data_IF_185067345806
#
_entry.id   IF_185067345806
#
_cell.length_a   1.000
_cell.length_b   1.000
_cell.length_c   1.000
_cell.angle_alpha   90.00
_cell.angle_beta   90.00
_cell.angle_gamma   90.00
#
_symmetry.space_group_name_H-M   'P 1'
#
loop_
_entity.id
_entity.type
_entity.pdbx_description
1 polymer ?
#
# COMPACT_ATOMS: atom_id res chain seq x y z
N UNK A 1 26.75 -12.33 -16.69
CA UNK A 1 27.40 -11.52 -16.58
C UNK A 1 26.38 -10.92 -15.87
N UNK A 2 25.30 -10.15 -16.74
CA UNK A 2 24.34 -9.29 -16.12
C UNK A 2 23.73 -9.28 -15.37
N UNK A 3 23.00 -10.49 -15.19
CA UNK A 3 22.15 -10.73 -13.45
C UNK A 3 23.31 -10.66 -12.32
N UNK A 4 23.66 -10.68 -12.81
CA UNK A 4 25.61 -10.31 -11.17
C UNK A 4 25.73 -9.47 -11.05
N UNK A 5 25.06 -8.42 -11.98
CA UNK A 5 25.86 -7.18 -12.08
C UNK A 5 24.40 -6.35 -11.57
N UNK A 6 23.45 -7.01 -12.12
CA UNK A 6 21.90 -6.24 -11.31
C UNK A 6 21.71 -6.43 -10.18
N UNK A 7 22.01 -7.58 -9.57
CA UNK A 7 21.96 -8.19 -8.55
C UNK A 7 22.87 -7.10 -7.35
N UNK A 8 23.91 -6.82 -7.97
CA UNK A 8 24.75 -5.90 -7.38
C UNK A 8 24.38 -4.39 -7.22
N UNK A 9 23.51 -3.78 -8.64
CA UNK A 9 23.01 -2.55 -8.17
C UNK A 9 21.99 -2.45 -7.53
N UNK A 10 21.18 -3.36 -7.62
CA UNK A 10 20.10 -3.87 -6.23
C UNK A 10 20.69 -3.40 -5.33
N UNK A 11 21.59 -4.49 -4.63
CA UNK A 11 22.23 -4.17 -3.43
C UNK A 11 22.71 -3.22 -2.92
N UNK A 12 23.41 -2.19 -3.52
CA UNK A 12 24.14 -0.67 -3.42
C UNK A 12 22.78 -0.28 -3.38
N UNK A 13 21.42 -0.16 -4.51
CA UNK A 13 20.06 0.78 -4.11
C UNK A 13 19.95 0.61 -2.96
N UNK A 14 19.54 -0.67 -2.19
CA UNK A 14 19.01 -1.21 -1.18
C UNK A 14 19.58 -0.45 -0.07
N UNK A 15 21.32 -0.42 0.01
CA UNK A 15 22.07 0.23 0.94
C UNK A 15 21.89 1.37 1.14
N UNK A 16 21.56 2.08 -0.14
CA UNK A 16 21.51 3.36 -0.64
C UNK A 16 20.32 4.19 0.68
N UNK A 17 19.17 3.49 -0.44
CA UNK A 17 17.87 3.75 0.12
C UNK A 17 17.44 3.53 2.01
N UNK A 18 18.05 2.82 2.57
CA UNK A 18 18.16 2.97 3.92
C UNK A 18 19.44 3.61 4.47
N UNK A 19 20.47 4.11 3.79
CA UNK A 19 21.10 5.46 4.56
C UNK A 19 20.17 6.50 4.85
N UNK A 20 21.07 6.54 6.34
CA UNK A 20 20.56 7.94 7.16
C UNK A 20 20.23 9.14 6.37
N UNK A 21 21.46 9.40 5.32
CA UNK A 21 20.96 10.46 5.25
C UNK A 21 20.06 10.59 3.98
N UNK A 22 18.74 11.79 3.84
CA UNK A 22 17.42 11.52 3.74
C UNK A 22 17.46 11.50 1.78
N UNK A 23 18.57 12.54 1.41
CA UNK A 23 19.24 13.31 -0.04
C UNK A 23 19.83 11.83 -0.87
N UNK A 24 20.53 10.96 0.31
CA UNK A 24 20.94 10.50 -0.63
C UNK A 24 19.96 8.75 -0.95
N UNK A 25 19.19 8.57 0.33
CA UNK A 25 17.73 7.81 0.28
C UNK A 25 17.13 7.81 -0.22
N UNK A 26 16.59 9.16 -1.19
CA UNK A 26 15.56 9.43 -1.54
C UNK A 26 16.20 9.33 -3.21
N UNK A 27 17.32 9.73 -3.38
CA UNK A 27 18.02 9.48 -4.80
C UNK A 27 18.30 8.27 -5.05
N UNK A 28 18.35 7.31 -4.31
CA UNK A 28 18.15 5.63 -4.61
C UNK A 28 17.46 4.93 -5.07
N UNK A 29 16.26 5.72 -4.28
CA UNK A 29 14.83 5.33 -4.78
C UNK A 29 14.67 5.76 -6.54
N UNK A 30 15.06 6.88 -6.41
CA UNK A 30 14.70 7.70 -8.11
C UNK A 30 15.54 6.59 -8.54
N UNK A 31 16.28 6.47 -8.67
CA UNK A 31 17.57 5.34 -9.34
C UNK A 31 16.56 4.33 -9.77
N UNK A 32 16.30 3.70 -8.24
CA UNK A 32 15.40 2.45 -8.32
C UNK A 32 14.06 2.20 -9.55
N UNK A 33 13.25 3.71 -9.24
CA UNK A 33 12.44 3.60 -9.87
C UNK A 33 12.69 3.79 -11.67
N UNK A 34 13.68 4.97 -12.18
CA UNK A 34 13.77 4.78 -13.05
C UNK A 34 14.31 3.38 -13.82
N UNK A 35 15.18 2.79 -12.89
CA UNK A 35 15.64 1.21 -13.33
C UNK A 35 14.50 0.08 -13.78
N UNK A 36 13.63 0.43 -12.63
CA UNK A 36 12.52 -0.48 -12.92
C UNK A 36 11.39 -0.13 -13.57
N UNK A 37 11.39 1.20 -14.24
CA UNK A 37 10.43 1.87 -15.64
C UNK A 37 11.23 1.68 -17.11
N UNK A 38 12.19 1.72 -17.11
CA UNK A 38 13.48 1.63 -17.99
C UNK A 38 13.10 -0.11 -18.64
N UNK A 39 13.22 -1.00 -18.10
CA UNK A 39 13.74 -1.83 -18.78
C UNK A 39 12.32 -2.29 -19.98
N UNK A 40 12.38 -2.59 -20.71
CA UNK A 40 10.95 -3.07 -21.43
C UNK A 40 10.88 -4.16 -21.16
N UNK A 41 9.34 -4.55 -20.94
CA UNK A 41 8.34 -6.40 -20.77
C UNK A 41 8.60 -6.48 -22.33
N UNK A 42 9.75 -7.61 -22.41
CA UNK A 42 9.84 -8.42 -23.38
C UNK A 42 8.66 -9.13 -24.16
N UNK A 43 7.22 -8.87 -23.68
CA UNK A 43 6.07 -9.52 -23.73
C UNK A 43 5.27 -9.04 -24.77
N UNK A 44 5.60 -8.23 -25.97
CA UNK A 44 4.81 -7.64 -26.82
C UNK A 44 5.32 -7.64 -28.19
N UNK A 45 5.13 -9.55 -28.42
CA UNK A 45 4.47 -9.77 -29.75
C UNK A 45 3.93 -10.31 -30.40
N UNK A 46 3.04 -9.81 -30.57
CA UNK A 46 1.67 -10.18 -31.95
C UNK A 46 0.43 -9.52 -32.21
N UNK A 47 0.44 -8.63 -32.88
CA UNK A 47 -0.95 -8.05 -33.77
C UNK A 47 -0.18 -7.62 -34.77
N UNK A 48 -0.35 -8.14 -36.22
CA UNK A 48 0.05 -7.16 -37.65
C UNK A 48 -1.00 -5.95 -37.89
N UNK A 49 -0.29 -5.01 -37.94
CA UNK A 49 -0.78 -3.74 -38.64
C UNK A 49 0.59 -2.96 -39.81
N UNK A 50 -0.27 -3.60 -41.15
CA UNK A 50 0.72 -3.36 -42.79
C UNK A 50 0.57 -1.65 -42.68
N UNK A 51 2.10 -1.29 -42.96
CA UNK A 51 2.44 0.32 -42.83
C UNK A 51 1.50 0.99 -44.37
N UNK A 52 1.97 2.45 -44.34
CA UNK A 52 3.24 2.71 -44.44
C UNK A 52 3.25 4.75 -44.27
N UNK A 53 4.49 5.08 -44.49
CA UNK A 53 5.82 5.72 -44.01
C UNK A 53 5.73 7.35 -43.66
N UNK A 54 6.17 8.26 -42.84
CA UNK A 54 7.26 9.56 -42.84
C UNK A 54 7.80 9.77 -41.57
N UNK A 55 9.13 9.99 -41.82
CA UNK A 55 10.02 10.90 -41.47
C UNK A 55 10.81 10.47 -39.90
N UNK A 56 11.89 10.26 -39.84
CA UNK A 56 13.08 9.98 -39.02
C UNK A 56 13.21 10.72 -37.73
N UNK A 57 13.02 9.71 -36.65
CA UNK A 57 13.51 10.45 -35.64
C UNK A 57 14.64 9.40 -34.98
N UNK A 58 15.56 9.26 -35.03
CA UNK A 58 16.36 8.83 -34.63
C UNK A 58 16.67 8.33 -33.04
N UNK A 59 15.44 7.45 -32.35
CA UNK A 59 15.84 7.60 -30.57
C UNK A 59 16.49 6.46 -31.07
N UNK A 60 17.45 6.07 -30.74
CA UNK A 60 18.12 4.29 -30.22
C UNK A 60 17.51 3.96 -28.85
N UNK A 61 16.38 2.85 -29.31
CA UNK A 61 16.17 1.48 -28.34
C UNK A 61 17.46 1.17 -28.17
N UNK A 62 18.32 0.91 -26.99
CA UNK A 62 19.42 0.14 -27.12
C UNK A 62 18.24 -1.08 -26.38
N UNK A 63 17.84 -2.16 -27.11
CA UNK A 63 17.56 -3.62 -26.96
C UNK A 63 18.67 -3.85 -26.28
N UNK A 64 18.26 -4.20 -25.30
CA UNK A 64 19.62 -5.10 -24.25
C UNK A 64 19.33 -6.59 -24.89
N UNK A 65 20.61 -6.96 -24.40
CA UNK A 65 20.44 -8.50 -24.96
C UNK A 65 20.21 -9.82 -24.36
N UNK A 66 19.13 -10.45 -25.40
CA UNK A 66 18.46 -11.35 -25.51
C UNK A 66 18.53 -12.30 -24.29
N UNK A 67 17.87 -12.07 -22.96
CA UNK A 67 17.98 -12.84 -21.75
C UNK A 67 16.56 -13.72 -22.12
N UNK A 68 17.04 -15.02 -21.40
CA UNK A 68 16.17 -16.06 -21.87
C UNK A 68 14.90 -15.93 -20.47
N UNK A 69 13.50 -16.14 -20.48
CA UNK A 69 12.33 -15.95 -20.24
C UNK A 69 13.12 -16.41 -18.44
N UNK A 70 13.44 -17.10 -18.37
CA UNK A 70 14.08 -17.86 -16.75
C UNK A 70 14.68 -16.57 -16.18
N UNK A 71 16.09 -15.81 -16.86
CA UNK A 71 16.90 -15.10 -16.85
C UNK A 71 15.66 -13.79 -16.11
N UNK A 72 14.76 -13.21 -16.74
CA UNK A 72 14.18 -11.92 -17.02
C UNK A 72 13.69 -12.62 -15.50
N UNK A 73 12.64 -13.60 -14.99
CA UNK A 73 12.35 -13.96 -14.21
C UNK A 73 12.74 -13.36 -12.85
N UNK A 74 14.16 -13.92 -13.15
CA UNK A 74 15.33 -13.65 -12.17
C UNK A 74 15.34 -12.37 -11.52
N UNK A 75 15.33 -11.47 -12.77
CA UNK A 75 16.14 -9.99 -12.51
C UNK A 75 14.76 -9.22 -11.79
N UNK A 76 13.19 -9.39 -12.12
CA UNK A 76 11.99 -8.81 -11.32
C UNK A 76 11.70 -9.51 -9.98
N UNK A 77 12.42 -10.90 -10.08
CA UNK A 77 12.20 -11.62 -8.22
C UNK A 77 13.17 -10.52 -7.60
N UNK A 78 14.13 -10.30 -8.06
CA UNK A 78 15.43 -9.68 -7.29
C UNK A 78 15.04 -8.50 -7.33
N UNK A 79 14.27 -7.60 -7.92
CA UNK A 79 13.69 -6.46 -8.01
C UNK A 79 12.88 -6.27 -6.37
N UNK A 80 11.89 -7.14 -6.72
CA UNK A 80 10.97 -7.42 -5.49
C UNK A 80 11.41 -7.37 -4.25
N UNK A 81 12.24 -8.11 -3.97
CA UNK A 81 13.10 -8.54 -2.87
C UNK A 81 13.60 -7.14 -2.49
N UNK A 82 14.18 -6.30 -2.85
CA UNK A 82 14.79 -5.46 -3.03
C UNK A 82 13.47 -4.05 -2.39
N UNK A 83 12.86 -4.42 -3.10
CA UNK A 83 11.73 -3.32 -2.48
C UNK A 83 11.20 -3.66 -1.19
N UNK A 84 10.46 -5.46 -1.06
CA UNK A 84 10.44 -5.67 0.11
C UNK A 84 11.46 -5.15 1.62
N UNK A 85 13.10 -5.62 1.25
CA UNK A 85 14.32 -5.43 2.17
C UNK A 85 13.64 -3.76 2.65
N UNK A 86 13.56 -2.82 1.17
CA UNK A 86 13.90 -1.16 1.46
C UNK A 86 12.12 -0.89 2.40
N UNK A 87 11.18 -1.66 2.20
CA UNK A 87 10.35 -1.56 2.82
C UNK A 87 10.35 -1.81 4.61
N UNK A 88 10.34 -2.61 4.72
CA UNK A 88 10.69 -3.39 6.37
C UNK A 88 12.14 -3.01 6.44
N UNK A 89 13.31 -2.09 5.69
CA UNK A 89 14.09 -1.13 6.88
C UNK A 89 13.74 0.03 6.98
N UNK A 90 12.92 1.14 6.10
CA UNK A 90 12.31 2.25 6.26
C UNK A 90 11.22 2.36 7.57
N UNK A 91 10.46 1.12 7.61
CA UNK A 91 9.10 1.28 8.48
C UNK A 91 9.59 0.43 10.08
N UNK A 92 10.95 0.13 10.17
CA UNK A 92 11.13 0.12 11.53
C UNK A 92 11.67 0.97 13.07
N UNK A 93 10.11 0.78 13.68
CA UNK A 93 10.12 1.11 14.76
C UNK A 93 11.75 1.47 15.57
N UNK A 94 11.77 3.04 15.91
CA UNK A 94 13.34 3.16 16.57
C UNK A 94 13.12 2.27 17.54
N UNK A 95 14.33 2.17 18.42
CA UNK A 95 14.80 1.27 19.42
C UNK A 95 14.31 1.91 20.69
N UNK A 96 13.40 1.99 21.65
CA UNK A 96 12.96 2.42 22.92
C UNK A 96 13.80 3.19 23.37
N UNK A 97 14.79 3.54 23.17
CA UNK A 97 16.52 4.05 24.43
C UNK A 97 17.02 5.01 23.18
N UNK A 98 16.16 5.46 21.82
CA UNK A 98 17.20 6.63 21.20
C UNK A 98 16.08 7.85 21.77
N UNK A 99 17.23 8.80 22.87
CA UNK A 99 16.77 9.88 22.73
C UNK A 99 16.80 10.83 21.68
N UNK A 100 15.82 11.19 20.90
CA UNK A 100 15.75 11.95 19.77
C UNK A 100 16.56 13.49 20.24
N UNK A 101 17.89 13.52 20.10
CA UNK A 101 18.42 15.08 20.28
C UNK A 101 18.50 16.04 19.15
N UNK A 102 18.25 15.53 17.45
CA UNK A 102 18.21 16.18 17.11
C UNK A 102 16.99 16.12 15.73
N UNK A 103 16.73 16.52 14.84
CA UNK A 103 15.53 16.73 13.63
C UNK A 103 15.98 15.69 12.42
N UNK A 104 17.27 15.76 12.69
CA UNK A 104 18.11 14.02 11.10
C UNK A 104 18.30 12.93 12.18
N UNK A 105 18.01 12.61 13.92
CA UNK A 105 18.33 11.87 14.33
C UNK A 105 17.06 10.69 14.17
N UNK A 106 16.07 10.62 14.08
CA UNK A 106 14.89 10.37 13.66
C UNK A 106 14.88 9.46 12.71
N UNK A 107 15.52 7.86 12.86
CA UNK A 107 15.37 7.25 11.76
C UNK A 107 13.89 6.62 10.73
N UNK A 108 13.46 8.14 10.83
CA UNK A 108 11.91 7.92 10.30
C UNK A 108 11.73 8.77 8.63
N UNK A 109 11.35 7.85 7.79
CA UNK A 109 11.74 8.31 6.36
C UNK A 109 10.68 9.60 6.45
N UNK A 110 11.06 10.18 4.98
CA UNK A 110 10.08 11.40 5.03
C UNK A 110 8.78 11.35 3.85
N UNK A 111 7.67 12.00 3.90
CA UNK A 111 6.62 11.49 3.36
C UNK A 111 7.14 11.15 1.77
N UNK A 112 7.63 12.00 1.30
CA UNK A 112 8.20 12.26 0.08
C UNK A 112 8.76 11.10 -0.23
N UNK A 113 10.17 10.77 -0.01
CA UNK A 113 10.31 9.12 0.23
C UNK A 113 9.30 7.77 0.23
N UNK A 114 8.25 7.84 1.32
CA UNK A 114 7.36 7.15 1.29
C UNK A 114 6.40 6.89 0.22
N UNK A 115 6.31 8.16 -0.38
CA UNK A 115 5.33 8.30 -1.75
C UNK A 115 6.08 7.50 -2.62
N UNK A 116 7.32 8.29 -3.05
CA UNK A 116 8.06 7.66 -4.21
C UNK A 116 8.52 5.73 -4.02
N UNK A 117 8.81 5.55 -2.48
CA UNK A 117 8.83 4.07 -2.37
C UNK A 117 7.28 3.40 -2.65
N UNK A 118 6.21 3.82 -2.68
CA UNK A 118 5.03 3.04 -2.97
C UNK A 118 4.55 3.10 -4.54
N UNK A 119 4.89 4.08 -4.99
CA UNK A 119 5.05 4.23 -6.21
C UNK A 119 5.45 3.63 -7.23
N UNK A 120 7.32 3.17 -6.74
CA UNK A 120 7.35 2.03 -7.09
C UNK A 120 6.96 0.79 -7.54
N UNK A 121 5.67 0.45 -6.90
CA UNK A 121 5.17 -1.14 -6.56
C UNK A 121 4.65 -1.41 -7.90
N UNK A 122 3.45 -0.52 -8.61
CA UNK A 122 3.16 -1.07 -9.83
C UNK A 122 4.29 -1.58 -10.90
N UNK A 123 5.38 -0.19 -11.43
CA UNK A 123 6.26 -1.16 -11.69
C UNK A 123 6.59 -2.12 -11.92
N UNK A 124 6.98 -3.01 -10.76
CA UNK A 124 8.00 -3.96 -10.55
C UNK A 124 6.74 -4.94 -10.35
N UNK A 125 5.16 -5.04 -10.01
CA UNK A 125 4.14 -6.06 -10.12
C UNK A 125 4.16 -6.17 -11.40
N UNK A 126 3.76 -5.27 -12.51
CA UNK A 126 3.68 -6.05 -13.90
C UNK A 126 4.05 -6.61 -14.56
N UNK A 127 5.69 -6.57 -13.99
CA UNK A 127 6.26 -7.96 -14.39
C UNK A 127 6.47 -9.38 -13.92
N UNK A 128 5.82 -9.51 -12.49
CA UNK A 128 5.96 -10.80 -12.12
C UNK A 128 4.48 -11.11 -11.65
N UNK A 129 3.12 -10.45 -11.71
CA UNK A 129 2.26 -10.82 -11.81
C UNK A 129 2.06 -12.10 -12.33
N UNK A 130 1.80 -12.48 -13.36
CA UNK A 130 1.53 -13.06 -14.57
C UNK A 130 2.50 -14.84 -13.88
N UNK A 131 3.21 -14.66 -13.05
CA UNK A 131 3.86 -15.68 -12.57
C UNK A 131 3.52 -16.31 -11.32
N UNK A 132 3.71 -17.54 -11.34
CA UNK A 132 3.64 -18.25 -9.98
C UNK A 132 3.69 -17.83 -8.54
N UNK A 133 4.53 -16.91 -8.71
CA UNK A 133 4.99 -15.99 -8.02
C UNK A 133 4.16 -15.17 -6.75
N UNK A 134 2.99 -14.37 -7.60
CA UNK A 134 2.37 -13.67 -6.75
C UNK A 134 0.64 -14.16 -6.67
N UNK A 135 0.64 -15.62 -6.93
CA UNK A 135 -0.43 -16.78 -6.00
C UNK A 135 0.68 -16.97 -4.54
N UNK A 136 1.65 -16.43 -4.45
CA UNK A 136 1.93 -16.76 -3.05
C UNK A 136 1.31 -15.72 -2.22
N UNK A 137 0.61 -16.21 -1.33
CA UNK A 137 -0.07 -15.66 0.19
C UNK A 137 1.20 -14.77 0.79
N UNK A 138 2.45 -15.50 0.93
CA UNK A 138 3.59 -14.82 2.12
C UNK A 138 3.70 -13.32 1.29
N UNK A 139 3.81 -13.70 -0.36
CA UNK A 139 4.56 -12.37 -0.94
C UNK A 139 3.26 -11.24 -0.64
N UNK A 140 2.10 -11.40 -0.95
CA UNK A 140 0.83 -10.25 -0.61
C UNK A 140 1.28 -10.22 1.14
N UNK A 141 1.12 -10.75 1.79
CA UNK A 141 1.29 -10.76 3.25
C UNK A 141 2.20 -9.78 3.32
N UNK A 142 3.76 -9.72 3.03
CA UNK A 142 4.45 -8.77 3.40
C UNK A 142 4.38 -7.77 2.70
N UNK A 143 3.85 -7.38 1.29
CA UNK A 143 3.33 -5.96 0.90
C UNK A 143 2.26 -5.58 1.62
N UNK A 144 0.98 -6.11 2.19
CA UNK A 144 0.20 -5.97 3.50
C UNK A 144 0.67 -5.83 4.52
N UNK A 145 1.94 -6.06 5.22
CA UNK A 145 2.37 -5.42 6.04
C UNK A 145 2.78 -4.27 6.29
N UNK A 146 3.91 -4.43 4.91
CA UNK A 146 5.07 -2.90 4.39
C UNK A 146 3.41 -1.91 4.25
N UNK A 147 2.54 -1.73 3.58
CA UNK A 147 1.63 -0.52 3.38
C UNK A 147 1.26 -0.58 4.57
N UNK A 148 0.83 -0.90 5.74
CA UNK A 148 0.22 -0.81 6.95
C UNK A 148 1.27 0.16 7.33
N UNK A 149 2.63 -0.47 7.74
CA UNK A 149 3.17 0.16 8.58
C UNK A 149 3.84 1.39 7.85
N UNK A 150 4.19 1.84 6.14
CA UNK A 150 4.18 2.95 5.56
C UNK A 150 3.47 3.98 5.92
N UNK A 151 1.75 3.50 5.80
CA UNK A 151 0.54 4.38 6.44
C UNK A 151 0.74 4.50 7.72
N UNK A 152 1.32 4.37 8.83
CA UNK A 152 1.15 4.10 10.24
C UNK A 152 2.66 5.46 10.60
N UNK A 153 3.50 5.47 9.72
CA UNK A 153 4.45 6.93 9.46
C UNK A 153 3.90 8.20 9.70
N UNK A 154 4.14 8.65 10.77
CA UNK A 154 3.49 10.39 11.24
C UNK A 154 4.31 10.97 10.21
N UNK A 155 3.61 11.98 10.12
CA UNK A 155 3.92 13.54 9.44
C UNK A 155 4.61 14.25 10.27
N UNK A 156 5.54 14.67 9.34
CA UNK A 156 7.01 15.67 10.65
C UNK A 156 5.92 17.15 9.88
N UNK A 157 6.20 17.94 10.84
CA UNK A 157 5.20 18.92 11.62
C UNK A 157 5.28 20.04 9.81
N UNK A 158 7.04 20.16 9.50
CA UNK A 158 7.69 21.03 8.80
C UNK A 158 7.15 20.95 7.23
N UNK A 159 6.83 20.12 7.15
CA UNK A 159 5.76 19.54 5.98
C UNK A 159 4.05 19.94 6.15
N UNK A 160 3.75 19.24 7.04
CA UNK A 160 2.28 19.25 7.30
C UNK A 160 1.82 20.96 7.38
N UNK A 161 2.19 21.88 7.18
CA UNK A 161 1.40 23.16 6.52
C UNK A 161 1.03 23.35 4.95
N UNK A 162 1.49 22.21 4.10
CA UNK A 162 1.70 22.47 2.66
C UNK A 162 0.61 20.97 2.31
N UNK A 163 0.70 20.34 3.22
CA UNK A 163 -0.15 18.71 3.01
C UNK A 163 -1.36 18.83 4.24
N UNK A 164 -2.42 20.39 4.24
CA UNK A 164 -3.07 20.55 4.53
C UNK A 164 -4.26 19.57 3.76
N UNK A 165 -5.19 18.41 4.72
CA UNK A 165 -5.91 17.43 4.37
C UNK A 165 -7.03 18.11 4.52
N UNK A 166 -7.63 18.64 3.37
CA UNK A 166 -9.26 19.32 3.33
C UNK A 166 -10.01 17.90 3.64
N UNK A 167 -11.33 18.08 4.26
CA UNK A 167 -11.98 16.68 4.78
C UNK A 167 -12.29 15.99 3.65
N UNK A 168 -11.36 16.14 2.22
CA UNK A 168 -12.19 15.46 1.27
C UNK A 168 -10.63 14.82 0.49
N UNK A 169 -9.46 15.34 0.64
CA UNK A 169 -8.36 15.32 0.10
C UNK A 169 -7.41 14.20 0.41
N UNK A 170 -7.04 13.71 -0.14
CA UNK A 170 -6.16 12.93 0.07
C UNK A 170 -4.41 13.12 0.49
N UNK A 171 -3.70 12.68 1.38
CA UNK A 171 -1.91 12.79 1.23
C UNK A 171 -1.39 12.43 -0.06
N UNK A 172 -0.43 12.61 -0.68
CA UNK A 172 0.23 11.92 -1.59
C UNK A 172 0.62 10.75 -1.88
N UNK A 173 1.36 10.54 -0.16
CA UNK A 173 1.15 8.93 0.24
C UNK A 173 -0.08 8.19 0.60
N UNK A 174 -1.50 8.59 0.81
CA UNK A 174 -2.50 8.17 1.01
C UNK A 174 -2.94 7.55 -0.70
N UNK A 175 -2.71 8.90 -1.34
CA UNK A 175 -3.03 8.28 -2.94
C UNK A 175 -2.25 7.36 -3.77
N UNK A 176 -0.94 7.15 -3.48
CA UNK A 176 0.22 6.65 -3.98
C UNK A 176 -0.42 4.91 -3.10
N UNK A 177 -0.58 4.93 -1.75
CA UNK A 177 -1.28 3.89 -1.43
C UNK A 177 -2.73 2.98 -2.42
N UNK A 178 -3.65 3.96 -2.17
CA UNK A 178 -4.82 3.91 -2.76
C UNK A 178 -4.79 3.41 -4.36
N UNK A 179 -4.00 3.74 -4.96
CA UNK A 179 -3.38 3.51 -6.82
C UNK A 179 -2.43 2.11 -6.47
N UNK A 180 -1.89 1.45 -4.87
CA UNK A 180 -1.31 0.54 -5.35
C UNK A 180 -2.25 -0.80 -5.02
N UNK A 181 -3.36 -0.54 -3.98
CA UNK A 181 -4.43 -1.30 -4.16
C UNK A 181 -5.24 -1.30 -4.82
N UNK A 182 -5.84 -0.51 -5.76
CA UNK A 182 -6.49 -0.51 -7.03
C UNK A 182 -5.66 -0.86 -7.96
N UNK A 183 -4.44 -1.00 -7.93
CA UNK A 183 -3.68 -1.84 -9.40
C UNK A 183 -3.78 -3.36 -8.92
N UNK A 184 -4.01 -4.12 -7.84
CA UNK A 184 -4.25 -5.19 -7.16
C UNK A 184 -5.00 -5.58 -7.58
N UNK A 185 -6.35 -5.22 -7.25
CA UNK A 185 -8.11 -5.48 -8.05
C UNK A 185 -8.02 -5.00 -9.52
N UNK A 186 -7.49 -4.63 -10.01
CA UNK A 186 -7.62 -4.63 -11.72
C UNK A 186 -7.41 -6.02 -11.66
N UNK A 187 -5.89 -5.98 -11.33
CA UNK A 187 -5.39 -7.36 -11.99
C UNK A 187 -5.83 -8.91 -11.50
N UNK A 188 -6.43 -8.67 -10.30
CA UNK A 188 -7.14 -9.87 -9.52
C UNK A 188 -8.54 -10.05 -10.76
N UNK A 189 -8.96 -9.12 -11.17
CA UNK A 189 -10.26 -8.74 -12.05
C UNK A 189 -9.97 -9.54 -13.28
N UNK A 190 -8.64 -9.17 -14.12
CA UNK A 190 -7.85 -9.34 -15.27
C UNK A 190 -8.14 -10.65 -15.62
N UNK A 191 -7.50 -11.14 -14.33
CA UNK A 191 -6.69 -13.45 -14.51
C UNK A 191 -8.05 -13.92 -14.57
N UNK A 192 -9.47 -13.42 -14.41
CA UNK A 192 -10.43 -14.26 -13.95
C UNK A 192 -10.92 -15.74 -14.88
N UNK A 193 -10.10 -15.91 -16.06
CA UNK A 193 -10.34 -17.12 -16.53
C UNK A 193 -10.18 -18.22 -15.40
N UNK A 194 -9.15 -18.49 -14.62
CA UNK A 194 -8.26 -19.40 -13.85
C UNK A 194 -8.66 -19.09 -12.30
N UNK A 195 -9.18 -17.82 -11.87
CA UNK A 195 -9.56 -17.32 -10.53
C UNK A 195 -10.26 -17.14 -9.38
N UNK A 196 -11.62 -18.16 -9.82
CA UNK A 196 -12.32 -18.66 -9.12
C UNK A 196 -11.96 -19.40 -7.32
N UNK A 197 -11.04 -19.83 -7.69
CA UNK A 197 -10.22 -20.43 -6.74
C UNK A 197 -9.03 -19.81 -5.78
N UNK A 198 -9.02 -18.43 -6.50
CA UNK A 198 -7.53 -17.35 -6.05
C UNK A 198 -7.49 -17.97 -4.44
N UNK A 199 -6.57 -18.29 -3.72
CA UNK A 199 -6.40 -18.05 -2.29
C UNK A 199 -5.83 -16.09 -2.12
N UNK A 200 -5.54 -15.64 -2.99
CA UNK A 200 -4.92 -14.29 -2.45
C UNK A 200 -6.44 -13.34 -2.61
N UNK A 201 -7.56 -13.54 -3.01
CA UNK A 201 -8.96 -12.58 -3.21
C UNK A 201 -9.08 -12.42 -1.38
N UNK A 202 -9.30 -13.25 -0.89
CA UNK A 202 -9.97 -13.02 0.88
C UNK A 202 -8.42 -12.46 1.51
N UNK A 203 -7.77 -13.04 1.38
CA UNK A 203 -6.37 -11.85 1.80
C UNK A 203 -6.78 -10.64 1.98
N UNK A 204 -6.56 -10.22 0.12
CA UNK A 204 -6.89 -8.77 -0.21
C UNK A 204 -8.13 -8.06 0.58
N UNK A 205 -9.32 -8.92 1.02
CA UNK A 205 -10.48 -8.34 1.30
C UNK A 205 -9.94 -7.94 2.51
N UNK A 206 -9.42 -8.69 3.37
CA UNK A 206 -8.89 -8.74 4.99
C UNK A 206 -8.73 -7.63 4.91
N UNK A 207 -7.61 -7.16 3.93
CA UNK A 207 -6.56 -5.96 3.90
C UNK A 207 -7.33 -4.87 3.65
N UNK A 208 -8.49 -4.61 2.38
CA UNK A 208 -8.89 -3.47 1.99
C UNK A 208 -9.75 -2.91 3.48
N UNK A 209 -10.26 -4.04 4.50
CA UNK A 209 -11.17 -3.66 5.24
C UNK A 209 -10.35 -3.34 6.93
N UNK A 210 -9.18 -3.80 7.06
CA UNK A 210 -8.25 -3.33 7.86
C UNK A 210 -7.71 -1.99 7.79
N UNK A 211 -7.53 -1.36 6.11
CA UNK A 211 -7.44 -0.24 5.34
C UNK A 211 -8.63 1.02 5.79
N UNK A 212 -9.52 0.46 5.77
CA UNK A 212 -11.05 1.12 5.83
C UNK A 212 -11.28 1.41 7.16
N UNK A 213 -10.88 0.46 8.26
CA UNK A 213 -11.29 0.50 9.62
C UNK A 213 -10.40 2.16 10.13
N UNK A 214 -9.76 2.59 9.40
CA UNK A 214 -9.13 3.43 9.53
C UNK A 214 -9.34 5.28 9.67
N UNK A 215 -10.83 5.12 9.34
CA UNK A 215 -11.13 5.89 9.65
C UNK A 215 -12.21 6.48 10.99
N UNK A 216 -12.26 5.13 11.43
CA UNK A 216 -12.64 5.27 12.93
C UNK A 216 -11.66 4.89 13.84
N UNK A 217 -10.28 4.26 13.67
CA UNK A 217 -9.17 3.65 14.33
C UNK A 217 -8.23 4.16 13.56
N UNK A 218 -7.47 5.15 13.87
CA UNK A 218 -6.39 5.98 12.48
C UNK A 218 -4.66 5.12 12.94
N UNK A 219 -3.89 4.41 12.26
CA UNK A 219 -2.88 3.47 12.45
C UNK A 219 -2.46 3.98 13.43
N UNK A 220 -0.68 3.40 14.34
CA UNK A 220 -0.59 3.60 15.46
C UNK A 220 1.10 3.37 14.90
N UNK A 221 1.91 4.03 14.66
CA UNK A 221 3.38 4.01 14.62
C UNK A 221 4.12 3.69 16.16
N UNK A 222 4.27 2.94 16.97
CA UNK A 222 4.63 2.48 18.11
C UNK A 222 5.41 3.44 18.87
N UNK A 223 5.17 4.25 19.83
CA UNK A 223 5.59 5.31 20.82
C UNK A 223 7.22 5.19 20.84
N UNK A 224 7.61 6.44 20.41
CA UNK A 224 9.06 6.98 21.31
C UNK A 224 8.26 7.39 22.57
N UNK A 225 9.17 6.76 23.59
CA UNK A 225 8.85 7.19 25.02
C UNK A 225 9.64 8.85 24.97
N UNK A 226 8.33 9.68 24.67
CA UNK A 226 8.70 11.36 25.15
C UNK A 226 8.94 11.10 26.75
N UNK A 227 10.26 11.43 27.44
CA UNK A 227 10.22 11.77 28.78
C UNK A 227 9.03 13.04 29.08
N UNK A 228 8.37 12.36 30.21
CA UNK A 228 7.84 13.44 30.96
C UNK A 228 8.98 14.62 31.62
N UNK A 229 9.20 15.87 31.59
CA UNK A 229 9.84 16.45 32.32
C UNK A 229 9.23 16.55 33.51
N UNK A 230 9.92 16.10 34.47
CA UNK A 230 9.61 16.50 36.02
C UNK A 230 9.71 18.17 36.35
N UNK A 231 7.80 18.41 36.63
CA UNK A 231 7.70 19.22 37.54
C UNK A 231 6.31 18.40 38.23
N UNK A 232 6.80 18.59 40.21
CA UNK A 232 5.80 18.70 41.32
C UNK A 232 4.18 18.43 41.21
N UNK A 233 3.79 17.37 41.57
CA UNK A 233 2.70 17.39 42.42
C UNK A 233 1.44 18.53 42.47
N UNK A 234 0.06 18.12 42.02
CA UNK A 234 -1.01 18.24 42.47
C UNK A 234 -2.04 17.49 42.07
N UNK A 235 -2.82 16.92 42.63
CA UNK A 235 -4.52 15.72 42.06
C UNK A 235 -4.65 16.75 41.26
N UNK A 236 -5.54 15.74 40.80
CA UNK A 236 -7.51 16.20 40.43
C UNK A 236 -7.59 15.98 38.36
N UNK A 237 -8.13 14.90 37.99
CA UNK A 237 -9.28 14.82 36.97
C UNK A 237 -8.14 14.58 35.52
N UNK A 238 -9.19 13.37 35.01
CA UNK A 238 -8.88 13.27 33.81
C UNK A 238 -10.31 13.94 32.84
N UNK A 239 -8.96 14.79 32.46
CA UNK A 239 -9.34 15.26 30.84
C UNK A 239 -8.89 15.04 29.80
N UNK A 240 -9.29 14.50 28.75
CA UNK A 240 -8.84 13.65 27.62
C UNK A 240 -8.57 15.39 27.34
N UNK A 241 -7.42 16.24 27.14
CA UNK A 241 -7.09 16.97 26.57
C UNK A 241 -6.08 17.16 25.67
N UNK A 242 -7.00 17.44 24.13
CA UNK A 242 -6.18 18.01 23.07
C UNK A 242 -5.01 18.67 23.28
N UNK A 243 -3.42 18.67 22.73
CA UNK A 243 -2.76 19.69 22.57
C UNK A 243 -1.67 18.34 23.35
N UNK A 244 -0.49 17.60 22.58
CA UNK A 244 0.28 17.16 23.16
C UNK A 244 1.02 16.95 22.10
N UNK A 245 2.47 17.16 21.86
CA UNK A 245 3.20 17.10 20.66
C UNK A 245 3.11 16.97 19.22
N UNK A 246 3.05 17.60 18.38
CA UNK A 246 2.46 17.39 17.01
C UNK A 246 3.25 16.62 16.39
N UNK A 247 2.92 15.08 16.36
CA UNK A 247 2.27 14.34 15.31
C UNK A 247 1.85 14.37 14.45
N UNK A 248 1.53 15.30 13.62
CA UNK A 248 0.28 15.73 12.86
C UNK A 248 0.00 13.89 11.96
N UNK A 249 -0.76 13.10 12.98
CA UNK A 249 -1.64 12.03 12.33
C UNK A 249 -2.36 12.88 10.89
N UNK A 250 -2.16 12.40 10.15
CA UNK A 250 -3.01 12.57 8.51
C UNK A 250 -4.47 11.80 8.72
N UNK A 251 -5.41 12.88 8.33
CA UNK A 251 -6.81 12.38 8.23
C UNK A 251 -6.94 11.05 7.27
N UNK A 252 -7.54 10.16 7.92
CA UNK A 252 -7.46 8.48 7.19
C UNK A 252 -8.71 8.99 6.64
N UNK A 253 -10.15 9.16 6.77
CA UNK A 253 -11.18 9.19 6.77
C UNK A 253 -11.44 8.98 5.08
N UNK A 254 -10.69 10.58 4.57
CA UNK A 254 -11.16 10.34 2.71
C UNK A 254 -10.52 9.08 2.33
N UNK A 255 -9.43 8.47 2.66
CA UNK A 255 -8.22 7.13 2.33
C UNK A 255 -9.35 5.86 2.33
N UNK A 256 -9.75 5.97 4.10
CA UNK A 256 -10.67 4.87 4.47
C UNK A 256 -11.98 4.81 3.57
N UNK A 257 -12.38 5.61 3.35
CA UNK A 257 -13.73 5.21 2.74
C UNK A 257 -13.53 4.89 1.06
N UNK A 258 -12.93 5.68 0.78
CA UNK A 258 -12.16 5.48 -0.93
C UNK A 258 -12.04 3.95 -1.00
N UNK A 259 -11.25 3.28 0.07
CA UNK A 259 -10.68 1.53 0.04
C UNK A 259 -12.23 1.04 0.41
N UNK A 260 -13.26 1.65 1.33
CA UNK A 260 -14.55 0.54 1.67
C UNK A 260 -15.35 0.90 0.34
N UNK A 261 -15.29 1.72 -0.38
CA UNK A 261 -15.73 1.84 -1.27
C UNK A 261 -15.24 0.70 -2.53
N UNK A 262 -14.18 0.59 -2.62
CA UNK A 262 -13.58 -0.32 -3.57
C UNK A 262 -13.39 -1.75 -2.73
N UNK A 263 -13.49 -2.12 -1.88
CA UNK A 263 -13.88 -3.41 -1.29
C UNK A 263 -15.29 -3.96 -1.34
N UNK A 264 -15.95 -2.80 -1.35
CA UNK A 264 -17.56 -3.24 -1.69
C UNK A 264 -17.77 -3.45 -2.98
N UNK A 265 -16.80 -2.54 -3.86
CA UNK A 265 -17.36 -2.79 -5.73
C UNK A 265 -16.75 -4.58 -5.94
N UNK A 266 -15.37 -4.68 -5.29
CA UNK A 266 -14.65 -5.84 -5.60
C UNK A 266 -15.76 -6.90 -5.03
N UNK A 267 -16.39 -6.45 -4.07
CA UNK A 267 -17.05 -8.21 -3.54
C UNK A 267 -18.76 -8.20 -4.41
N UNK A 268 -18.89 -7.20 -4.38
CA UNK A 268 -20.13 -7.45 -5.97
C UNK A 268 -20.14 -8.08 -7.29
N UNK A 269 -18.66 -7.91 -7.52
CA UNK A 269 -18.02 -8.75 -8.75
C UNK A 269 -17.49 -9.89 -8.60
N UNK A 270 -16.89 -10.33 -7.46
CA UNK A 270 -16.39 -11.92 -6.79
C UNK A 270 -17.30 -12.73 -5.94
N UNK A 271 -18.25 -12.21 -5.62
CA UNK A 271 -19.31 -12.79 -4.30
C UNK A 271 -19.82 -14.00 -4.66
N UNK A 272 -19.89 -14.77 -6.08
CA UNK A 272 -19.73 -16.41 -6.35
C UNK A 272 -18.66 -17.05 -6.13
N UNK A 273 -17.37 -16.45 -6.12
CA UNK A 273 -16.58 -17.28 -6.32
C UNK A 273 -16.07 -18.54 -5.16
N UNK A 274 -15.97 -19.18 -5.22
CA UNK A 274 -15.30 -20.33 -4.12
C UNK A 274 -14.95 -19.96 -2.69
N UNK A 275 -13.52 -19.28 -3.09
CA UNK A 275 -12.61 -19.02 -2.41
C UNK A 275 -13.45 -18.02 -1.58
N UNK A 276 -14.03 -16.53 -1.96
CA UNK A 276 -14.91 -15.95 -1.34
C UNK A 276 -15.60 -16.61 -0.14
N UNK A 277 -16.53 -17.60 -0.73
CA UNK A 277 -17.42 -17.98 0.08
C UNK A 277 -17.05 -19.08 1.02
N UNK A 278 -16.18 -19.75 1.35
CA UNK A 278 -15.68 -20.73 1.95
C UNK A 278 -14.84 -19.83 3.14
N UNK A 279 -13.93 -18.78 2.92
CA UNK A 279 -13.50 -17.99 3.54
C UNK A 279 -14.48 -17.21 4.60
N UNK A 280 -15.85 -16.97 4.40
CA UNK A 280 -16.55 -16.23 5.15
C UNK A 280 -16.66 -14.57 4.74
N UNK A 281 -16.52 -14.48 3.54
CA UNK A 281 -15.69 -13.39 3.42
C UNK A 281 -16.81 -12.11 3.65
N UNK A 282 -18.53 -12.33 3.10
CA UNK A 282 -19.42 -11.78 4.18
C UNK A 282 -19.07 -11.32 5.03
N UNK A 283 -19.45 -12.43 5.91
CA UNK A 283 -19.23 -12.35 7.11
C UNK A 283 -18.34 -11.15 7.76
N UNK A 284 -17.03 -11.49 7.39
CA UNK A 284 -16.13 -10.12 8.01
C UNK A 284 -16.03 -9.15 6.97
N UNK A 285 -17.06 -8.60 5.85
CA UNK A 285 -17.45 -7.11 5.67
C UNK A 285 -18.23 -7.15 6.01
N UNK A 286 -19.05 -7.43 6.90
CA UNK A 286 -20.24 -7.46 8.24
C UNK A 286 -19.97 -6.86 9.07
N UNK A 287 -19.32 -7.68 9.42
CA UNK A 287 -18.10 -7.49 11.40
C UNK A 287 -17.71 -6.26 10.92
N UNK A 288 -17.22 -6.05 9.93
CA UNK A 288 -16.17 -4.49 9.77
C UNK A 288 -17.07 -3.34 9.53
N UNK A 289 -18.49 -3.62 8.87
CA UNK A 289 -19.53 -2.19 8.84
C UNK A 289 -20.21 -2.70 10.37
N UNK A 290 -20.20 -3.61 10.75
CA UNK A 290 -21.02 -3.19 12.25
C UNK A 290 -20.27 -1.81 13.49
N UNK A 291 -18.91 -2.26 12.80
CA UNK A 291 -18.28 -0.85 13.75
C UNK A 291 -18.86 0.23 13.73
N UNK A 292 -18.79 0.81 12.59
CA UNK A 292 -19.69 2.30 12.62
C UNK A 292 -20.56 2.08 12.38
N UNK A 293 -21.81 1.23 11.96
CA UNK A 293 -22.94 1.27 12.73
C UNK A 293 -23.47 1.36 13.69
N UNK A 294 -22.40 0.54 14.88
CA UNK A 294 -22.71 0.33 16.30
C UNK A 294 -22.77 2.30 16.80
N UNK A 295 -22.11 2.84 16.65
CA UNK A 295 -21.32 3.99 17.29
C UNK A 295 -22.97 5.13 16.90
N UNK A 296 -23.89 4.88 15.53
CA UNK A 296 -24.55 5.76 15.25
C UNK A 296 -23.86 7.14 14.99
N UNK A 297 -24.41 8.04 16.01
CA UNK A 297 -24.32 9.40 16.26
C UNK A 297 -23.25 9.51 17.25
N UNK A 298 -22.11 8.78 17.95
CA UNK A 298 -20.90 9.13 18.16
C UNK A 298 -19.92 7.95 17.45
N UNK A 299 -20.04 7.79 16.04
CA UNK A 299 -18.80 7.95 14.72
C UNK A 299 -18.23 9.22 14.65
N UNK A 300 -16.78 8.87 14.68
CA UNK A 300 -16.24 9.95 14.94
C UNK A 300 -16.08 11.05 13.54
N UNK A 301 -16.96 10.34 12.35
CA UNK A 301 -17.02 11.22 11.49
C UNK A 301 -18.64 10.39 10.53
N UNK A 302 -19.51 11.40 10.20
CA UNK A 302 -21.15 11.33 10.09
C UNK A 302 -21.23 10.90 8.52
N UNK A 303 -19.99 11.20 7.66
CA UNK A 303 -19.67 10.58 6.31
C UNK A 303 -19.27 9.26 5.98
N UNK A 304 -18.60 8.71 7.22
CA UNK A 304 -18.26 7.24 7.71
C UNK A 304 -19.33 6.36 7.97
N UNK A 305 -20.27 7.04 8.85
CA UNK A 305 -21.17 6.11 8.76
C UNK A 305 -22.54 6.04 8.25
N UNK A 306 -22.80 7.08 7.84
CA UNK A 306 -23.43 7.04 6.01
C UNK A 306 -23.08 6.33 5.48
N UNK A 307 -21.81 6.76 4.87
CA UNK A 307 -21.22 5.36 3.51
C UNK A 307 -21.68 3.79 4.26
N UNK A 308 -21.24 3.32 5.52
CA UNK A 308 -21.29 1.67 6.21
C UNK A 308 -22.57 1.40 5.81
N UNK A 309 -23.65 2.63 6.12
CA UNK A 309 -25.11 2.32 5.77
C UNK A 309 -25.50 2.05 4.02
N UNK A 310 -24.79 2.67 3.57
CA UNK A 310 -24.99 2.17 1.93
C UNK A 310 -24.17 1.24 1.24
N UNK A 311 -22.67 0.83 2.10
CA UNK A 311 -22.26 -0.39 1.53
C UNK A 311 -22.87 -1.51 2.42
N UNK A 312 -23.31 -1.45 3.85
CA UNK A 312 -24.27 -2.83 3.94
C UNK A 312 -25.33 -3.15 3.28
N UNK A 313 -26.11 -2.17 3.10
CA UNK A 313 -26.85 -2.76 1.89
C UNK A 313 -26.89 -3.59 0.61
N UNK A 314 -26.12 -2.68 -0.18
CA UNK A 314 -24.88 -3.05 -1.17
C UNK A 314 -25.06 -4.52 -1.18
N UNK A 315 -23.78 -5.05 0.43
CA UNK A 315 -22.66 -6.08 0.53
C UNK A 315 -24.41 -7.38 0.54
N UNK A 316 -25.41 -6.42 1.48
CA UNK A 316 -26.21 -7.58 1.36
C UNK A 316 -27.13 -7.61 0.56
N UNK A 317 -27.29 -7.22 -0.67
CA UNK A 317 -28.43 -7.36 -1.71
C UNK A 317 -27.58 -8.28 -2.72
N UNK A 318 -26.14 -8.80 -2.72
CA UNK A 318 -25.14 -9.39 -3.62
C UNK A 318 -25.40 -10.85 -2.45
N UNK A 319 -24.85 -10.50 -1.15
CA UNK A 319 -24.57 -11.64 -0.61
C UNK A 319 -25.42 -12.31 -0.17
N UNK A 320 -26.84 -12.22 0.43
CA UNK A 320 -28.10 -12.79 0.55
C UNK A 320 -28.57 -13.76 -0.51
N UNK A 321 -28.14 -13.14 -1.50
CA UNK A 321 -28.72 -14.27 -2.91
C UNK A 321 -27.62 -15.61 -2.95
N UNK A 322 -26.32 -15.43 -3.12
CA UNK A 322 -25.15 -16.04 -2.67
C UNK A 322 -25.30 -17.08 -1.43
N UNK A 323 -25.81 -16.66 -0.49
CA UNK A 323 -25.96 -16.89 1.35
C UNK A 323 -26.66 -18.20 0.66
N UNK A 324 -27.75 -18.29 0.27
CA UNK A 324 -28.89 -18.70 0.21
C UNK A 324 -28.99 -19.80 -0.98
N UNK A 325 -27.73 -19.95 -1.76
CA UNK A 325 -28.04 -20.72 -2.79
C UNK A 325 -26.72 -21.82 -2.43
N UNK A 326 -25.78 -21.34 -1.73
CA UNK A 326 -24.77 -22.40 -0.83
C UNK A 326 -24.80 -22.46 0.41
N UNK A 327 -26.19 -22.22 1.41
CA UNK A 327 -26.83 -23.03 2.16
C UNK A 327 -27.00 -25.07 2.66
#
# INVERSE_FOLDING_TARGET
DFLKVWCVLLENIQKSALAKNPEIALAALKCFNELVCTVPSSTTTTTNVVSPPTVAAHSNKQQLPLCTSSDDQQLWHQAWIVWLNIGRGCTKCPPEKVIIIDRYDSNVPSQNFLTYYVDIFPNIIQHIWSTEFLYNQQDFEQFSFIIERVLAIPVHSDMALFLIPTDVNLTLLQESAFKAMDFIRKNLKESSSHTTQSPLLPLFFQRLLILSSYAINAPIFEKIPTVKQQSSQQNVNIIRSSGGEHSSNANFVPFSEKILRMAVGLYEDVAEYPSVIENGTLQTIIQTLQVPLSMKYNCPCTSTWKLAIECFFRVLKVGLVVARKYR
#
